data_IF_413532363713
#
_entry.id   IF_413532363713
#
_cell.length_a   1.000
_cell.length_b   1.000
_cell.length_c   1.000
_cell.angle_alpha   90.00
_cell.angle_beta   90.00
_cell.angle_gamma   90.00
#
_symmetry.space_group_name_H-M   'P 1'
#
loop_
_entity.id
_entity.type
_entity.pdbx_description
1 polymer ?
#
# COMPACT_ATOMS: atom_id res chain seq x y z
N UNK A 1 -7.64 -34.75 19.44
CA UNK A 1 -8.71 -34.54 18.24
C UNK A 1 -9.40 -33.76 19.38
N UNK A 2 -9.83 -32.52 20.12
CA UNK A 2 -10.77 -31.61 20.59
C UNK A 2 -11.37 -31.34 19.83
N UNK A 3 -12.74 -31.49 19.65
CA UNK A 3 -13.83 -31.06 19.25
C UNK A 3 -13.78 -29.88 19.22
N UNK A 4 -13.60 -28.84 18.00
CA UNK A 4 -13.98 -27.50 17.86
C UNK A 4 -15.24 -28.08 18.44
N UNK A 5 -16.05 -27.21 18.65
CA UNK A 5 -17.51 -27.25 19.18
C UNK A 5 -17.96 -25.84 18.36
N UNK A 6 -18.75 -25.78 17.36
CA UNK A 6 -19.48 -24.95 16.74
C UNK A 6 -20.28 -23.69 17.71
N UNK A 7 -19.22 -22.83 17.65
CA UNK A 7 -19.31 -21.56 18.64
C UNK A 7 -20.15 -20.35 17.68
N UNK A 8 -21.19 -20.62 17.64
CA UNK A 8 -21.93 -19.24 17.50
C UNK A 8 -21.82 -17.98 18.32
N UNK A 9 -21.77 -16.64 18.20
CA UNK A 9 -21.65 -15.92 16.92
C UNK A 9 -19.67 -15.98 16.24
N UNK A 10 -19.67 -15.94 15.52
CA UNK A 10 -18.04 -15.74 14.54
C UNK A 10 -17.63 -14.18 14.71
N UNK A 11 -16.55 -13.11 15.56
CA UNK A 11 -16.22 -12.10 15.32
C UNK A 11 -14.87 -11.89 14.90
N UNK A 12 -14.93 -11.06 13.59
CA UNK A 12 -13.25 -10.25 13.09
C UNK A 12 -13.76 -8.85 13.88
N UNK A 13 -12.44 -8.83 14.68
CA UNK A 13 -12.00 -7.29 14.84
C UNK A 13 -10.65 -7.08 13.65
N UNK A 14 -10.65 -6.48 12.57
CA UNK A 14 -10.15 -5.79 11.62
C UNK A 14 -9.40 -4.92 12.53
N UNK A 15 -8.25 -4.63 12.55
CA UNK A 15 -7.05 -3.17 13.46
C UNK A 15 -6.89 -2.37 12.66
N UNK A 16 -8.00 -1.34 12.22
CA UNK A 16 -7.54 0.00 11.22
C UNK A 16 -6.93 0.52 11.66
N UNK A 17 -5.42 0.77 10.92
CA UNK A 17 -4.92 1.55 11.20
C UNK A 17 -4.60 2.46 9.77
N UNK A 18 -4.56 4.04 9.89
CA UNK A 18 -4.96 5.03 8.83
C UNK A 18 -3.64 4.42 6.95
N UNK A 19 -2.87 3.77 7.93
CA UNK A 19 -2.02 3.85 6.78
C UNK A 19 -2.80 2.31 5.85
N UNK A 20 -3.46 1.09 6.99
CA UNK A 20 -3.84 0.03 6.46
C UNK A 20 -5.10 0.16 6.01
N UNK A 21 -5.98 1.09 5.99
CA UNK A 21 -7.71 1.46 6.07
C UNK A 21 -7.95 1.06 4.65
N UNK A 22 -7.49 1.03 3.23
CA UNK A 22 -7.72 0.43 2.08
C UNK A 22 -7.61 -0.17 2.00
N UNK A 23 -6.45 -1.52 2.30
CA UNK A 23 -6.02 -3.00 2.65
C UNK A 23 -7.48 -3.30 3.18
N UNK A 24 -7.57 -3.03 4.52
CA UNK A 24 -8.79 -3.62 5.13
C UNK A 24 -10.24 -3.44 4.89
N UNK A 25 -10.47 -2.33 4.21
CA UNK A 25 -11.54 -2.23 3.06
C UNK A 25 -11.92 -3.21 1.86
N UNK A 26 -10.79 -3.31 1.36
CA UNK A 26 -11.16 -4.25 -0.07
C UNK A 26 -10.84 -6.16 0.61
N UNK A 27 -10.45 -5.88 1.90
CA UNK A 27 -10.71 -7.59 2.28
C UNK A 27 -11.91 -7.36 3.07
N UNK A 28 -12.67 -6.33 4.04
CA UNK A 28 -13.90 -6.44 4.28
C UNK A 28 -15.55 -6.89 3.33
N UNK A 29 -14.58 -6.13 2.07
CA UNK A 29 -15.58 -6.03 0.68
C UNK A 29 -15.60 -7.20 0.12
N UNK A 30 -14.59 -8.29 0.07
CA UNK A 30 -14.29 -9.58 -0.24
C UNK A 30 -15.19 -10.64 0.76
N UNK A 31 -14.90 -10.49 1.94
CA UNK A 31 -16.19 -11.23 3.02
C UNK A 31 -17.74 -10.87 3.10
N UNK A 32 -17.89 -9.53 2.69
CA UNK A 32 -19.41 -9.10 2.20
C UNK A 32 -19.81 -9.84 0.80
N UNK A 33 -18.91 -10.20 0.45
CA UNK A 33 -19.62 -10.87 -1.01
C UNK A 33 -19.44 -12.23 -0.90
N UNK A 34 -19.07 -12.67 0.01
CA UNK A 34 -18.75 -14.05 0.01
C UNK A 34 -19.94 -14.89 0.87
N UNK A 35 -20.95 -15.53 0.17
CA UNK A 35 -21.85 -16.18 1.11
C UNK A 35 -22.25 -17.21 1.69
N UNK A 36 -20.71 -17.56 2.28
CA UNK A 36 -20.43 -18.53 2.52
C UNK A 36 -20.22 -17.91 4.30
N UNK A 37 -19.61 -16.61 4.64
CA UNK A 37 -19.54 -15.77 5.34
C UNK A 37 -20.70 -14.67 5.81
N UNK A 38 -21.61 -15.08 5.83
CA UNK A 38 -23.21 -14.19 5.28
C UNK A 38 -23.19 -13.75 7.44
N UNK A 39 -22.92 -14.99 8.39
CA UNK A 39 -23.17 -14.56 9.60
C UNK A 39 -22.07 -14.58 10.55
N UNK A 40 -21.17 -13.83 9.82
CA UNK A 40 -20.21 -13.13 10.38
C UNK A 40 -20.39 -11.93 11.14
N UNK A 41 -19.74 -10.96 12.32
CA UNK A 41 -19.84 -10.31 12.62
C UNK A 41 -18.54 -9.35 12.45
N UNK A 42 -18.21 -8.17 11.70
CA UNK A 42 -17.17 -7.84 11.17
C UNK A 42 -16.70 -6.58 11.99
N UNK A 43 -15.70 -6.05 12.49
CA UNK A 43 -15.35 -4.62 13.13
C UNK A 43 -14.53 -4.60 12.50
N UNK A 44 -13.53 -3.10 12.28
CA UNK A 44 -13.16 -2.44 12.20
C UNK A 44 -12.18 -0.47 12.94
N UNK A 45 -12.51 -1.26 14.29
CA UNK A 45 -11.56 -0.30 15.21
C UNK A 45 -10.77 0.37 14.88
N UNK A 46 -10.06 1.72 15.19
CA UNK A 46 -8.85 2.52 14.88
C UNK A 46 -8.19 2.16 16.21
N UNK A 47 -9.10 1.44 17.42
CA UNK A 47 -8.26 1.09 18.50
C UNK A 47 -8.88 -0.04 19.27
N UNK A 48 -7.92 -1.38 18.96
CA UNK A 48 -8.87 -2.41 19.66
C UNK A 48 -8.84 -2.10 21.10
N UNK A 49 -10.38 -2.04 21.42
CA UNK A 49 -9.88 -2.21 22.95
C UNK A 49 -10.62 -3.81 23.55
N UNK A 50 -9.68 -4.02 24.69
CA UNK A 50 -9.74 -5.28 25.10
C UNK A 50 -10.44 -6.11 25.48
N UNK A 51 -12.00 -4.78 26.26
CA UNK A 51 -12.72 -5.35 26.61
C UNK A 51 -14.09 -6.03 25.45
N UNK A 52 -13.82 -5.35 24.62
CA UNK A 52 -14.65 -5.88 23.47
C UNK A 52 -14.24 -7.17 23.08
N UNK A 53 -12.72 -7.19 22.73
CA UNK A 53 -12.28 -8.53 22.41
C UNK A 53 -12.69 -9.72 23.70
N UNK A 54 -12.55 -9.81 24.94
CA UNK A 54 -12.97 -10.31 26.29
C UNK A 54 -14.61 -10.90 25.69
N UNK A 55 -15.84 -9.63 25.30
CA UNK A 55 -17.20 -10.12 25.37
C UNK A 55 -17.13 -10.88 24.10
N UNK A 56 -16.86 -10.63 23.31
CA UNK A 56 -16.47 -11.34 22.02
C UNK A 56 -15.69 -12.44 22.20
N UNK A 57 -14.97 -12.94 23.10
CA UNK A 57 -14.38 -14.31 23.14
C UNK A 57 -15.36 -15.51 23.95
N UNK A 58 -16.26 -14.92 25.23
CA UNK A 58 -17.05 -15.34 25.92
C UNK A 58 -18.41 -15.70 24.89
N UNK A 59 -18.57 -15.13 24.03
CA UNK A 59 -19.59 -15.69 23.33
C UNK A 59 -19.33 -16.53 21.98
N UNK A 60 -18.17 -16.79 21.70
CA UNK A 60 -17.93 -17.73 20.68
C UNK A 60 -16.33 -17.65 19.70
N UNK A 61 -15.80 -17.82 18.68
CA UNK A 61 -15.10 -17.68 18.09
C UNK A 61 -14.86 -16.28 17.60
N UNK A 62 -13.18 -15.64 18.09
CA UNK A 62 -12.67 -14.36 18.04
C UNK A 62 -11.93 -14.56 17.02
N UNK A 63 -11.83 -13.58 16.10
CA UNK A 63 -10.21 -13.27 15.36
C UNK A 63 -10.03 -12.44 15.59
N UNK A 64 -8.71 -11.57 15.18
CA UNK A 64 -7.74 -10.58 15.12
C UNK A 64 -7.37 -10.47 14.03
N UNK A 65 -7.12 -9.88 13.06
CA UNK A 65 -6.71 -9.35 11.95
C UNK A 65 -6.14 -8.18 11.44
N UNK A 66 -4.71 -8.31 11.44
CA UNK A 66 -4.09 -7.07 11.06
C UNK A 66 -3.03 -7.06 9.90
N UNK A 67 -3.50 -5.61 9.37
CA UNK A 67 -2.76 -5.47 7.98
C UNK A 67 -1.09 -5.03 8.76
N UNK A 68 -0.40 -5.29 8.33
CA UNK A 68 1.29 -4.98 9.05
C UNK A 68 2.03 -4.40 8.24
N UNK A 69 2.31 -3.55 7.91
CA UNK A 69 3.60 -2.60 7.62
C UNK A 69 5.12 -2.80 8.42
N UNK A 70 6.02 -2.60 8.28
CA UNK A 70 7.08 -2.71 8.44
C UNK A 70 7.60 -1.59 9.62
N UNK A 71 7.29 -0.61 8.97
CA UNK A 71 6.90 0.60 10.48
C UNK A 71 6.37 0.75 11.05
N UNK A 72 5.27 -0.54 11.62
CA UNK A 72 4.08 -0.65 12.23
C UNK A 72 4.47 -1.60 13.44
N UNK A 73 5.75 -2.77 12.99
CA UNK A 73 6.46 -3.90 13.63
C UNK A 73 6.12 -3.61 14.81
N UNK A 74 6.63 -2.88 15.82
CA UNK A 74 7.11 -2.61 16.99
C UNK A 74 5.18 -2.41 17.89
N UNK A 75 4.72 -1.54 17.48
CA UNK A 75 3.32 -1.50 17.97
C UNK A 75 2.25 -3.20 18.15
N UNK A 76 2.49 -3.27 16.80
CA UNK A 76 1.37 -4.68 16.54
C UNK A 76 2.02 -5.57 17.39
N UNK A 77 3.23 -6.05 17.41
CA UNK A 77 3.56 -7.06 18.49
C UNK A 77 3.85 -7.00 19.61
N UNK A 78 3.73 -5.85 20.16
CA UNK A 78 2.83 -4.86 22.15
C UNK A 78 1.50 -5.22 22.15
N UNK A 79 0.66 -4.84 20.86
CA UNK A 79 -0.28 -5.27 21.19
C UNK A 79 -0.95 -6.61 20.82
N UNK A 80 -0.20 -7.44 20.01
CA UNK A 80 -0.53 -8.79 19.88
C UNK A 80 -0.34 -9.89 21.00
N UNK A 81 1.25 -9.31 21.97
CA UNK A 81 1.75 -9.81 23.11
C UNK A 81 0.61 -9.44 24.06
N UNK A 82 -0.37 -8.30 24.57
CA UNK A 82 -1.36 -8.20 25.32
C UNK A 82 -2.04 -9.04 24.57
N UNK A 83 -2.34 -9.34 23.89
CA UNK A 83 -3.58 -10.43 23.85
C UNK A 83 -3.10 -11.56 23.91
N UNK A 84 -2.52 -12.13 23.48
CA UNK A 84 -1.87 -13.53 24.48
C UNK A 84 -1.72 -13.48 25.79
N UNK A 85 -1.23 -12.30 26.31
CA UNK A 85 -1.42 -12.26 27.90
C UNK A 85 -2.44 -12.34 28.66
N UNK A 86 -3.57 -11.99 27.87
CA UNK A 86 -4.91 -12.02 28.19
C UNK A 86 -5.63 -12.94 27.90
N UNK A 87 -5.71 -13.32 26.78
CA UNK A 87 -6.27 -14.31 26.17
C UNK A 87 -6.15 -15.73 25.92
N UNK A 88 -4.85 -15.88 25.59
CA UNK A 88 -4.31 -17.24 25.39
C UNK A 88 -4.31 -17.43 23.68
N UNK A 89 -4.92 -18.58 23.57
CA UNK A 89 -5.10 -19.00 22.56
C UNK A 89 -7.17 -19.13 22.05
N UNK A 90 -7.43 -18.41 23.26
CA UNK A 90 -8.99 -17.89 23.02
C UNK A 90 -9.72 -16.90 21.30
N UNK A 91 -8.25 -16.44 21.46
CA UNK A 91 -8.35 -15.72 19.87
C UNK A 91 -7.30 -16.11 19.17
N UNK A 92 -7.93 -15.88 18.23
CA UNK A 92 -7.44 -16.20 16.40
C UNK A 92 -7.13 -15.26 16.14
N UNK A 93 -5.10 -14.96 16.08
CA UNK A 93 -4.53 -13.51 15.56
C UNK A 93 -4.11 -13.82 14.31
N UNK A 94 -4.46 -13.36 13.34
CA UNK A 94 -4.67 -13.36 11.57
C UNK A 94 -3.43 -11.64 11.30
N UNK A 95 -2.26 -12.21 10.61
CA UNK A 95 -1.81 -11.68 10.00
C UNK A 95 -1.63 -11.66 8.30
N UNK A 96 -1.32 -10.23 8.06
CA UNK A 96 -1.30 -10.01 6.47
C UNK A 96 -0.69 -8.80 6.21
N UNK A 97 -0.71 -8.53 4.79
CA UNK A 97 0.20 -6.76 4.50
C UNK A 97 1.91 -7.28 3.72
N UNK A 98 2.44 -5.86 3.68
CA UNK A 98 3.42 -6.19 2.72
C UNK A 98 4.61 -6.72 3.95
N UNK A 99 4.62 -6.61 5.33
CA UNK A 99 5.29 -6.75 5.96
C UNK A 99 4.94 -8.62 6.39
N UNK A 100 4.19 -8.61 6.56
CA UNK A 100 3.70 -10.04 6.69
C UNK A 100 3.98 -11.19 5.59
N UNK A 101 4.02 -10.72 4.58
CA UNK A 101 4.16 -11.57 2.99
C UNK A 101 5.75 -11.36 3.04
N UNK A 102 6.39 -10.18 3.74
CA UNK A 102 8.12 -10.54 3.07
C UNK A 102 9.16 -11.16 4.12
N UNK A 103 8.23 -10.89 5.93
CA UNK A 103 8.43 -11.44 6.95
C UNK A 103 7.73 -12.66 7.39
N UNK A 104 7.09 -13.30 6.97
CA UNK A 104 5.92 -14.06 7.59
C UNK A 104 6.76 -14.82 9.14
N UNK A 105 7.42 -15.20 9.55
CA UNK A 105 7.97 -15.51 10.68
C UNK A 105 8.33 -14.79 11.39
N UNK A 106 8.63 -13.39 10.96
CA UNK A 106 8.81 -12.09 12.42
C UNK A 106 7.47 -11.96 13.10
N UNK A 107 6.47 -12.31 12.26
CA UNK A 107 4.80 -12.32 12.48
C UNK A 107 4.56 -13.47 13.45
N UNK A 108 4.74 -14.56 13.32
CA UNK A 108 4.43 -16.32 14.08
C UNK A 108 5.46 -15.82 15.44
N UNK A 109 6.31 -15.40 15.18
CA UNK A 109 7.66 -15.47 16.55
C UNK A 109 6.56 -14.60 17.43
N UNK A 110 6.54 -13.70 16.73
CA UNK A 110 5.42 -12.50 17.93
C UNK A 110 4.08 -12.70 18.23
N UNK A 111 3.81 -13.84 17.90
CA UNK A 111 2.53 -14.59 18.22
C UNK A 111 1.07 -14.63 18.01
N UNK A 112 1.32 -14.76 16.41
CA UNK A 112 0.46 -14.42 15.13
C UNK A 112 0.07 -16.21 15.17
N UNK A 113 -1.13 -16.57 15.03
CA UNK A 113 -1.41 -17.87 14.35
C UNK A 113 -0.92 -18.40 13.31
N UNK A 114 -1.84 -17.45 12.37
CA UNK A 114 -1.83 -17.17 10.99
C UNK A 114 -1.09 -16.01 10.17
N UNK A 115 -0.64 -16.20 9.08
CA UNK A 115 0.38 -15.04 8.27
C UNK A 115 -0.84 -15.38 6.84
N UNK A 116 -0.94 -14.44 6.05
CA UNK A 116 -1.41 -14.57 4.71
C UNK A 116 -0.35 -14.09 3.94
N UNK A 117 0.06 -14.30 3.21
CA UNK A 117 1.19 -14.02 1.87
C UNK A 117 0.77 -13.46 0.87
N UNK A 118 0.58 -12.55 0.19
CA UNK A 118 0.46 -11.64 -0.71
C UNK A 118 -0.66 -11.39 -0.88
N UNK A 119 -1.80 -11.20 -1.92
CA UNK A 119 -3.12 -11.01 -2.32
C UNK A 119 -4.15 -11.45 -1.13
N UNK A 120 -5.07 -10.86 -0.24
CA UNK A 120 -5.06 -11.51 0.61
C UNK A 120 -7.27 -11.36 0.39
N UNK A 121 -7.48 -10.72 -1.13
CA UNK A 121 -9.34 -11.17 -1.05
C UNK A 121 -9.51 -12.37 -1.61
N UNK A 122 -8.62 -13.07 -2.21
CA UNK A 122 -8.87 -14.75 -2.21
C UNK A 122 -8.84 -15.79 -1.02
N UNK A 123 -7.45 -15.26 -0.21
CA UNK A 123 -7.24 -16.44 0.48
C UNK A 123 -7.58 -16.21 1.92
N UNK A 124 -7.64 -14.68 2.30
CA UNK A 124 -8.42 -14.54 3.78
C UNK A 124 -9.78 -15.31 4.26
N UNK A 125 -10.69 -15.13 3.21
CA UNK A 125 -11.87 -15.78 2.94
C UNK A 125 -11.87 -17.01 3.22
N UNK A 126 -11.31 -17.30 2.02
CA UNK A 126 -10.89 -18.95 2.45
C UNK A 126 -10.28 -19.49 3.54
N UNK A 127 -9.10 -18.54 4.53
CA UNK A 127 -8.84 -18.95 5.69
C UNK A 127 -10.32 -19.24 6.36
N UNK A 128 -10.99 -18.03 7.17
CA UNK A 128 -11.94 -17.41 7.58
C UNK A 128 -13.21 -19.09 7.39
N UNK A 129 -13.35 -19.06 6.03
CA UNK A 129 -14.54 -20.37 5.91
C UNK A 129 -13.80 -21.84 6.52
N UNK A 130 -12.62 -22.00 6.66
CA UNK A 130 -11.49 -23.23 6.83
C UNK A 130 -11.41 -23.52 8.42
N UNK A 131 -11.85 -21.72 9.57
CA UNK A 131 -11.53 -21.87 10.79
C UNK A 131 -13.03 -22.27 11.14
N UNK A 132 -14.04 -21.64 10.69
CA UNK A 132 -15.32 -21.71 10.71
C UNK A 132 -16.07 -23.50 10.38
N UNK A 133 -15.67 -23.97 9.56
CA UNK A 133 -16.28 -25.33 9.38
C UNK A 133 -15.25 -26.39 9.98
N UNK A 134 -13.96 -25.95 10.62
CA UNK A 134 -13.07 -26.62 10.79
C UNK A 134 -11.92 -27.81 9.91
N UNK A 135 -11.89 -27.03 8.77
CA UNK A 135 -11.10 -27.43 7.64
C UNK A 135 -9.63 -27.16 7.77
N UNK A 136 -8.53 -27.74 7.53
CA UNK A 136 -7.09 -27.43 7.83
C UNK A 136 -7.38 -25.86 7.34
N UNK A 137 -6.72 -24.94 7.74
CA UNK A 137 -6.24 -23.89 7.37
C UNK A 137 -5.04 -23.66 6.29
N UNK A 138 -4.13 -23.91 6.53
CA UNK A 138 -3.04 -24.45 5.84
C UNK A 138 -2.79 -24.98 4.61
N UNK A 139 -4.40 -25.69 4.17
CA UNK A 139 -4.53 -25.86 3.03
C UNK A 139 -4.64 -24.64 1.73
N UNK A 140 -5.07 -23.96 2.34
CA UNK A 140 -5.03 -22.54 1.91
C UNK A 140 -4.36 -21.75 1.35
N UNK A 141 -3.95 -21.38 0.16
CA UNK A 141 -2.60 -21.43 -0.82
C UNK A 141 -2.59 -19.54 -0.20
N UNK A 142 -1.48 -19.51 0.14
CA UNK A 142 -0.89 -18.41 0.99
C UNK A 142 -0.82 -17.94 2.63
N UNK A 143 -1.73 -19.00 3.04
CA UNK A 143 -1.68 -19.06 4.30
C UNK A 143 -0.47 -20.24 4.72
N UNK A 144 0.12 -19.57 6.00
CA UNK A 144 1.15 -20.10 7.03
C UNK A 144 0.88 -19.98 8.20
N UNK A 145 1.03 -20.80 8.95
CA UNK A 145 1.48 -21.32 10.50
C UNK A 145 2.77 -21.72 10.98
N UNK A 146 2.67 -21.57 12.43
CA UNK A 146 4.36 -22.49 13.02
C UNK A 146 4.42 -23.57 12.98
N UNK A 147 3.71 -24.31 12.12
CA UNK A 147 4.08 -25.99 11.46
C UNK A 147 4.01 -25.32 9.83
N UNK A 148 4.31 -24.73 9.32
CA UNK A 148 5.15 -24.31 8.08
C UNK A 148 6.21 -24.62 7.40
N UNK A 149 5.92 -25.94 7.06
CA UNK A 149 7.99 -26.45 6.92
C UNK A 149 8.34 -25.66 5.19
N UNK A 150 7.02 -25.15 4.67
CA UNK A 150 7.54 -24.34 2.79
C UNK A 150 6.52 -23.46 2.36
N UNK A 151 7.62 -22.28 2.77
CA UNK A 151 7.54 -20.94 2.73
C UNK A 151 6.97 -20.30 1.41
N UNK A 152 5.80 -20.11 0.97
CA UNK A 152 5.57 -19.39 -0.16
C UNK A 152 6.27 -17.98 -0.43
N UNK A 153 6.15 -18.03 -1.75
CA UNK A 153 6.83 -16.62 -2.28
C UNK A 153 5.33 -16.09 -2.86
N UNK A 154 4.96 -14.65 -2.60
CA UNK A 154 4.04 -13.88 -3.31
C UNK A 154 3.74 -14.34 -4.51
N UNK A 155 4.98 -14.26 -5.32
CA UNK A 155 4.95 -14.38 -7.23
C UNK A 155 4.53 -15.63 -7.46
N UNK A 156 4.45 -16.79 -6.40
CA UNK A 156 3.56 -18.28 -6.86
C UNK A 156 2.41 -18.21 -6.56
N UNK A 157 1.78 -17.40 -6.09
CA UNK A 157 0.49 -17.30 -5.41
C UNK A 157 -0.43 -17.24 -6.47
N UNK A 158 -1.67 -17.70 -6.46
CA UNK A 158 -2.86 -16.94 -7.25
C UNK A 158 -2.83 -15.66 -7.22
N UNK A 159 -2.75 -15.11 -8.27
CA UNK A 159 -2.99 -13.56 -8.62
C UNK A 159 -4.61 -13.12 -8.93
N UNK A 160 -5.12 -12.14 -8.15
CA UNK A 160 -6.37 -11.66 -8.03
C UNK A 160 -6.45 -11.13 -9.17
N UNK A 161 -8.10 -11.57 -9.98
CA UNK A 161 -8.44 -10.07 -10.99
C UNK A 161 -9.44 -8.97 -10.12
N UNK A 162 -9.04 -7.80 -10.20
CA UNK A 162 -9.21 -6.46 -9.42
C UNK A 162 -11.06 -6.73 -9.76
N UNK A 163 -11.44 -7.14 -10.84
CA UNK A 163 -12.86 -7.29 -11.18
C UNK A 163 -13.76 -8.32 -10.08
N UNK A 164 -13.11 -9.51 -9.55
CA UNK A 164 -14.20 -10.14 -8.79
C UNK A 164 -14.11 -9.75 -7.43
N UNK A 165 -13.62 -8.98 -6.94
CA UNK A 165 -13.65 -8.51 -5.50
C UNK A 165 -14.23 -7.03 -5.83
N UNK A 166 -14.69 -6.49 -4.50
CA UNK A 166 -15.22 -5.05 -4.32
C UNK A 166 -14.13 -3.94 -4.04
N UNK A 167 -13.87 -2.71 -4.32
CA UNK A 167 -12.59 -2.30 -4.02
C UNK A 167 -12.61 -1.74 -2.61
N UNK A 168 -13.85 -2.17 -1.88
CA UNK A 168 -14.05 -1.11 -0.53
C UNK A 168 -15.40 -1.98 -0.18
N UNK A 169 -15.83 -1.81 1.44
CA UNK A 169 -17.10 -2.58 1.86
C UNK A 169 -17.80 -1.50 2.54
N UNK A 170 -19.07 -1.21 1.38
CA UNK A 170 -20.07 -1.01 1.47
C UNK A 170 -21.44 -1.08 2.80
N UNK A 171 -21.08 -3.07 3.05
CA UNK A 171 -22.22 -3.09 4.11
C UNK A 171 -21.46 -2.23 5.62
N UNK A 172 -20.20 -2.08 5.90
CA UNK A 172 -19.87 -1.18 6.51
C UNK A 172 -19.98 0.27 6.18
N UNK A 173 -20.23 0.72 5.86
CA UNK A 173 -20.21 2.18 4.88
C UNK A 173 -18.32 2.54 4.95
N UNK A 174 -17.60 1.41 4.48
CA UNK A 174 -16.48 2.09 4.40
C UNK A 174 -15.67 2.11 2.86
N UNK A 175 -16.02 3.46 2.32
CA UNK A 175 -15.89 3.59 1.10
C UNK A 175 -14.61 4.41 1.03
N UNK A 176 -13.61 4.42 -0.03
CA UNK A 176 -12.78 4.71 -0.18
C UNK A 176 -12.08 4.63 -1.90
N UNK A 177 -10.91 5.39 -2.45
CA UNK A 177 -10.04 5.02 -3.25
C UNK A 177 -10.75 3.82 -4.00
N UNK A 178 -10.93 3.69 -5.17
CA UNK A 178 -10.93 2.47 -5.77
C UNK A 178 -9.22 2.13 -6.76
N UNK A 179 -8.67 0.94 -6.42
CA UNK A 179 -7.51 0.38 -6.87
C UNK A 179 -7.71 0.02 -8.49
N UNK A 180 -7.53 0.60 -8.95
CA UNK A 180 -7.92 0.82 -10.54
C UNK A 180 -6.63 -0.42 -11.60
N UNK A 181 -5.43 0.01 -11.12
CA UNK A 181 -4.40 -1.05 -11.29
C UNK A 181 -3.55 -1.61 -10.35
N UNK A 182 -3.09 -2.76 -10.34
CA UNK A 182 -2.20 -3.02 -9.46
C UNK A 182 -1.33 -4.27 -10.33
N UNK A 183 0.15 -4.31 -9.70
CA UNK A 183 1.34 -4.83 -10.55
C UNK A 183 2.13 -3.93 -10.64
N UNK A 184 3.36 -3.49 -10.84
CA UNK A 184 4.13 -2.88 -11.42
C UNK A 184 5.39 -3.45 -12.41
N UNK A 185 6.03 -2.88 -13.63
CA UNK A 185 6.93 -3.78 -14.49
C UNK A 185 8.16 -3.41 -13.94
N UNK A 186 8.43 -2.23 -13.30
CA UNK A 186 9.40 -1.28 -13.33
C UNK A 186 10.80 -2.01 -12.64
N UNK A 187 10.58 -3.06 -11.62
CA UNK A 187 11.37 -3.19 -10.09
C UNK A 187 12.28 -2.48 -9.72
N UNK A 188 11.61 -0.91 -9.74
CA UNK A 188 12.86 -0.06 -8.90
C UNK A 188 13.28 -1.13 -7.16
N UNK A 189 14.44 -0.90 -7.33
CA UNK A 189 15.07 -1.20 -6.26
C UNK A 189 14.92 -1.31 -4.79
N UNK A 190 14.54 0.12 -4.39
CA UNK A 190 13.29 0.48 -3.42
C UNK A 190 12.23 0.11 -3.11
N UNK A 191 11.56 -0.32 -3.90
CA UNK A 191 9.76 -0.32 -3.75
C UNK A 191 9.64 -1.94 -3.87
N UNK A 192 8.74 -2.24 -2.89
CA UNK A 192 8.23 -3.79 -2.82
C UNK A 192 7.28 -3.96 -3.30
N UNK A 193 6.78 -3.30 -4.37
CA UNK A 193 5.48 -3.48 -4.79
C UNK A 193 5.34 -4.66 -5.84
N UNK A 194 6.59 -4.79 -6.49
CA UNK A 194 7.09 -5.90 -7.84
C UNK A 194 6.76 -7.12 -7.00
N UNK A 195 7.18 -7.04 -5.64
CA UNK A 195 7.40 -8.30 -4.70
C UNK A 195 5.81 -9.04 -4.36
N UNK A 196 5.22 -8.22 -3.97
CA UNK A 196 4.23 -7.86 -3.26
C UNK A 196 3.30 -8.39 -4.21
N UNK A 197 2.58 -7.99 -5.35
CA UNK A 197 1.63 -7.44 -6.26
C UNK A 197 2.29 -8.27 -7.44
N UNK A 198 3.17 -8.65 -8.06
CA UNK A 198 4.13 -9.50 -9.42
C UNK A 198 4.01 -7.92 -9.85
N UNK A 199 5.13 -8.69 -11.31
CA UNK A 199 5.25 -7.49 -12.04
C UNK A 199 4.37 -7.09 -13.51
N UNK A 200 3.27 -8.63 -13.82
CA UNK A 200 2.05 -7.86 -14.48
C UNK A 200 1.26 -7.28 -14.27
N UNK A 201 0.45 -6.41 -14.73
CA UNK A 201 0.21 -4.93 -15.10
C UNK A 201 -1.49 -5.73 -15.04
N UNK A 202 -2.13 -5.88 -14.30
CA UNK A 202 -3.72 -5.47 -13.74
C UNK A 202 -4.71 -4.65 -13.65
N UNK A 203 -5.65 -4.40 -14.52
CA UNK A 203 -6.60 -3.27 -14.55
C UNK A 203 -7.98 -4.19 -14.31
N UNK A 204 -8.76 -2.75 -13.24
CA UNK A 204 -10.10 -3.17 -13.01
C UNK A 204 -10.51 -2.47 -13.99
N UNK A 205 -11.84 -2.96 -14.67
CA UNK A 205 -12.45 -2.55 -16.17
C UNK A 205 -13.18 -1.41 -15.94
N UNK A 206 -13.41 -0.42 -16.96
CA UNK A 206 -14.39 0.58 -16.60
C UNK A 206 -15.63 0.66 -16.18
N UNK A 207 -15.89 -1.02 -16.33
CA UNK A 207 -17.52 -1.09 -16.17
C UNK A 207 -17.75 -1.81 -14.14
N UNK A 208 -16.74 -2.18 -14.17
CA UNK A 208 -16.39 -2.89 -12.82
C UNK A 208 -16.15 -0.99 -11.81
N UNK A 209 -15.42 -0.41 -12.43
CA UNK A 209 -15.17 0.94 -11.71
C UNK A 209 -16.11 1.89 -11.50
N UNK A 210 -17.39 1.60 -12.94
CA UNK A 210 -18.40 2.97 -12.78
C UNK A 210 -19.67 1.81 -11.92
N UNK A 211 -19.52 0.68 -12.13
CA UNK A 211 -20.57 0.21 -11.01
C UNK A 211 -20.23 0.29 -9.78
N UNK A 212 -19.07 0.18 -9.06
CA UNK A 212 -18.79 0.42 -7.75
C UNK A 212 -18.68 1.85 -7.36
N UNK A 213 -18.79 2.87 -8.35
CA UNK A 213 -19.09 4.27 -7.77
C UNK A 213 -20.17 4.56 -7.96
N UNK A 214 -21.22 3.82 -8.97
CA UNK A 214 -22.49 4.10 -8.62
C UNK A 214 -23.01 3.63 -7.39
N UNK A 215 -22.63 2.32 -6.88
CA UNK A 215 -23.02 1.62 -5.45
C UNK A 215 -22.77 2.41 -4.53
N UNK A 216 -21.42 3.25 -4.45
CA UNK A 216 -20.89 3.78 -3.44
C UNK A 216 -21.84 5.35 -3.49
N UNK A 217 -22.01 6.21 -4.17
CA UNK A 217 -23.22 7.13 -4.21
C UNK A 217 -24.52 6.52 -3.65
N UNK A 218 -24.87 5.88 -4.37
CA UNK A 218 -26.15 5.30 -3.62
C UNK A 218 -26.46 5.31 -2.25
N UNK A 219 -25.54 4.33 -1.82
CA UNK A 219 -25.16 3.68 -0.84
C UNK A 219 -24.75 4.28 0.51
N UNK A 220 -23.50 5.36 0.07
CA UNK A 220 -22.58 5.74 1.18
C UNK A 220 -22.88 7.81 1.06
N UNK A 221 -23.66 7.76 0.22
CA UNK A 221 -23.10 9.56 -0.28
C UNK A 221 -21.91 9.79 -1.07
N UNK A 222 -21.64 9.11 -1.34
CA UNK A 222 -19.99 9.40 -2.08
C UNK A 222 -20.18 10.24 -3.17
N UNK A 223 -19.23 11.24 -2.69
CA UNK A 223 -19.31 12.54 -4.15
C UNK A 223 -18.01 12.98 -4.62
N UNK A 224 -16.91 12.28 -3.98
CA UNK A 224 -15.82 12.64 -4.31
C UNK A 224 -14.75 11.13 -4.48
N UNK A 225 -14.55 10.59 -6.38
CA UNK A 225 -13.23 9.21 -6.01
C UNK A 225 -12.16 9.62 -6.57
N UNK A 226 -11.68 9.10 -5.47
CA UNK A 226 -10.03 8.66 -6.10
C UNK A 226 -9.66 7.36 -6.07
N UNK A 227 -8.49 7.16 -7.42
CA UNK A 227 -8.11 6.24 -7.75
C UNK A 227 -6.85 5.92 -7.37
N UNK A 228 -6.52 4.54 -6.90
CA UNK A 228 -5.03 4.06 -6.77
C UNK A 228 -4.24 3.63 -7.62
N UNK A 229 -2.93 3.52 -7.99
CA UNK A 229 -2.36 2.67 -9.28
C UNK A 229 -0.76 3.04 -8.74
N UNK A 230 -0.21 2.00 -8.63
CA UNK A 230 1.50 2.17 -8.98
C UNK A 230 1.73 3.11 -9.88
N UNK A 231 1.00 3.65 -10.85
CA UNK A 231 1.63 4.55 -11.96
C UNK A 231 0.26 4.78 -12.78
N UNK A 232 -0.55 6.27 -12.24
CA UNK A 232 -1.89 6.47 -12.38
C UNK A 232 -1.86 6.15 -14.50
N UNK A 233 -0.71 7.26 -15.12
CA UNK A 233 -0.91 7.02 -16.66
C UNK A 233 -0.43 6.12 -16.99
N UNK A 234 -0.42 4.41 -16.11
CA UNK A 234 -0.49 3.30 -16.91
C UNK A 234 -2.04 2.51 -17.03
N UNK A 235 -2.72 3.34 -16.79
CA UNK A 235 -4.01 2.18 -17.28
C UNK A 235 -4.52 2.21 -18.52
N UNK A 236 -4.72 0.40 -18.35
CA UNK A 236 -5.32 0.03 -19.78
C UNK A 236 -4.04 -0.52 -20.66
N UNK A 237 -3.14 -0.14 -19.98
CA UNK A 237 -1.59 -0.75 -20.96
C UNK A 237 -1.08 -1.84 -20.17
N UNK A 238 0.43 -2.39 -20.74
CA UNK A 238 1.23 -3.44 -20.32
C UNK A 238 1.87 -2.70 -19.22
N UNK A 239 1.98 -1.36 -18.49
CA UNK A 239 2.63 -1.02 -17.30
C UNK A 239 3.89 0.01 -18.10
N UNK A 240 4.01 -0.23 -19.59
CA UNK A 240 5.28 0.32 -20.31
C UNK A 240 5.40 1.77 -20.54
N UNK A 241 4.35 1.90 -21.23
CA UNK A 241 3.45 3.00 -21.95
C UNK A 241 2.18 3.25 -21.82
N UNK A 242 1.84 4.58 -21.79
CA UNK A 242 0.48 4.93 -21.46
C UNK A 242 -0.49 4.68 -22.52
N UNK A 243 -1.43 4.62 -22.17
CA UNK A 243 -2.66 3.93 -22.92
C UNK A 243 -3.78 5.25 -23.29
N UNK A 244 -3.72 6.56 -24.20
CA UNK A 244 -3.85 7.53 -23.63
C UNK A 244 -5.63 7.45 -23.87
N UNK A 245 -6.08 6.84 -24.51
CA UNK A 245 -7.52 6.83 -25.32
C UNK A 245 -8.36 5.68 -23.97
N UNK A 246 -7.41 4.19 -23.47
CA UNK A 246 -8.23 3.76 -22.88
C UNK A 246 -8.51 4.28 -20.94
N UNK A 247 -7.67 5.30 -20.87
CA UNK A 247 -6.96 6.25 -19.50
C UNK A 247 -8.44 7.16 -19.58
N UNK A 248 -8.66 8.08 -20.80
CA UNK A 248 -9.57 9.03 -20.96
C UNK A 248 -10.85 8.53 -21.50
N UNK A 249 -10.90 6.90 -21.78
CA UNK A 249 -12.46 6.10 -21.30
C UNK A 249 -12.78 6.02 -20.17
N UNK A 250 -11.90 5.33 -19.17
CA UNK A 250 -12.28 5.54 -17.37
C UNK A 250 -12.66 6.49 -17.14
N UNK A 251 -11.83 7.92 -17.25
CA UNK A 251 -11.99 9.31 -16.77
C UNK A 251 -13.50 9.61 -16.81
N UNK A 252 -13.67 9.63 -18.65
CA UNK A 252 -14.96 9.94 -19.16
C UNK A 252 -16.52 9.22 -18.23
N UNK A 253 -16.25 7.87 -18.48
CA UNK A 253 -17.32 6.93 -18.23
C UNK A 253 -17.41 7.35 -16.22
N UNK A 254 -16.32 7.58 -15.69
CA UNK A 254 -16.36 7.80 -14.21
C UNK A 254 -17.35 8.93 -14.11
N UNK A 255 -16.57 9.93 -14.57
CA UNK A 255 -17.52 11.47 -14.58
C UNK A 255 -18.68 11.76 -14.89
N UNK A 256 -19.66 10.27 -15.77
CA UNK A 256 -20.73 10.31 -16.05
C UNK A 256 -21.67 9.47 -15.00
N UNK A 257 -20.63 9.51 -14.01
CA UNK A 257 -21.85 8.48 -12.97
C UNK A 257 -22.63 9.74 -11.94
N UNK A 258 -23.89 9.36 -12.16
CA UNK A 258 -24.94 10.23 -11.52
C UNK A 258 -24.85 10.11 -9.77
N UNK A 259 -24.90 11.94 -9.49
CA UNK A 259 -24.48 11.80 -8.10
C UNK A 259 -22.40 12.37 -7.81
N UNK A 260 -21.76 11.38 -8.62
CA UNK A 260 -20.13 12.36 -8.51
C UNK A 260 -20.17 13.22 -9.08
N UNK A 261 -19.50 14.28 -8.13
CA UNK A 261 -19.04 15.24 -8.21
C UNK A 261 -18.11 15.55 -8.51
N UNK A 262 -16.64 14.96 -8.32
CA UNK A 262 -15.37 14.93 -8.51
C UNK A 262 -14.71 14.00 -8.76
N UNK A 263 -13.64 13.88 -9.24
CA UNK A 263 -13.12 12.47 -9.87
C UNK A 263 -11.45 13.29 -9.75
N UNK A 264 -10.32 12.54 -8.85
CA UNK A 264 -9.03 12.67 -8.86
C UNK A 264 -8.11 11.52 -9.56
N UNK A 265 -7.04 11.90 -10.18
CA UNK A 265 -6.48 10.96 -10.96
C UNK A 265 -4.67 11.63 -10.48
N UNK A 266 -3.68 10.89 -10.45
CA UNK A 266 -2.49 11.40 -10.91
C UNK A 266 -2.01 12.48 -10.00
N UNK A 267 -3.19 12.54 -8.71
CA UNK A 267 -2.62 13.06 -7.33
C UNK A 267 -2.40 11.79 -6.10
N UNK A 268 -1.83 12.18 -5.05
CA UNK A 268 -2.14 11.15 -3.92
C UNK A 268 -3.22 10.14 -3.91
N UNK A 269 -3.43 9.18 -3.29
CA UNK A 269 -2.40 8.12 -3.48
C UNK A 269 -2.17 7.57 -4.70
N UNK A 270 -2.47 8.24 -6.03
CA UNK A 270 -1.37 7.71 -7.29
C UNK A 270 -0.39 8.26 -7.49
N UNK A 271 0.53 7.95 -8.16
CA UNK A 271 1.79 8.69 -8.84
C UNK A 271 1.64 8.59 -9.98
N UNK A 272 2.63 9.17 -10.50
CA UNK A 272 2.81 9.61 -12.12
C UNK A 272 4.00 9.10 -12.55
N UNK A 273 4.60 8.40 -13.36
CA UNK A 273 6.11 8.31 -13.87
C UNK A 273 6.55 9.49 -14.18
N UNK A 274 7.99 10.07 -14.23
CA UNK A 274 8.33 11.36 -15.41
C UNK A 274 8.12 10.92 -16.74
N UNK A 275 8.40 9.75 -17.21
CA UNK A 275 8.71 9.64 -18.97
C UNK A 275 7.26 9.19 -19.26
N UNK A 276 5.89 8.93 -18.68
CA UNK A 276 4.60 9.07 -18.72
C UNK A 276 3.88 10.41 -18.97
N UNK A 277 4.37 11.45 -18.64
CA UNK A 277 4.20 12.77 -18.63
C UNK A 277 4.56 13.16 -20.02
N UNK A 278 3.00 13.51 -20.94
CA UNK A 278 3.18 14.19 -21.65
C UNK A 278 2.40 15.61 -21.97
N UNK A 279 2.42 16.46 -23.09
CA UNK A 279 1.08 17.75 -22.85
C UNK A 279 0.11 17.22 -23.35
N UNK A 280 -0.46 16.44 -24.26
CA UNK A 280 -1.76 15.56 -24.54
C UNK A 280 -2.22 14.77 -23.60
N UNK A 281 -1.67 14.07 -22.41
CA UNK A 281 -2.19 13.46 -21.72
C UNK A 281 -2.77 14.35 -20.10
N UNK A 282 -1.92 15.27 -20.33
CA UNK A 282 -2.08 16.10 -18.81
C UNK A 282 -3.18 17.20 -19.45
N UNK A 283 -3.26 17.70 -20.35
CA UNK A 283 -4.66 18.21 -21.09
C UNK A 283 -5.35 17.64 -21.49
N UNK A 284 -5.43 16.48 -21.70
CA UNK A 284 -6.86 15.45 -21.32
C UNK A 284 -7.32 15.56 -20.06
N UNK A 285 -6.06 14.88 -19.39
CA UNK A 285 -6.29 14.89 -17.61
C UNK A 285 -7.08 16.20 -17.03
N UNK A 286 -6.98 17.28 -17.77
CA UNK A 286 -7.34 18.62 -16.93
C UNK A 286 -8.75 18.83 -17.42
N UNK A 287 -9.03 18.04 -18.58
CA UNK A 287 -10.77 17.63 -18.75
C UNK A 287 -11.88 17.15 -17.78
N UNK A 288 -11.21 16.11 -17.00
CA UNK A 288 -11.68 14.86 -16.59
C UNK A 288 -11.83 14.82 -14.61
N UNK A 289 -10.37 15.45 -14.12
CA UNK A 289 -9.94 15.72 -12.43
C UNK A 289 -10.34 17.04 -11.90
N UNK A 290 -10.50 16.60 -11.12
CA UNK A 290 -11.06 18.09 -9.89
C UNK A 290 -9.62 18.39 -9.52
N UNK A 291 -8.40 17.21 -9.11
CA UNK A 291 -7.22 17.96 -8.61
C UNK A 291 -6.73 19.07 -9.10
N UNK A 292 -5.74 19.85 -8.50
CA UNK A 292 -5.00 21.18 -9.24
C UNK A 292 -3.42 20.90 -9.02
N UNK A 293 -3.32 19.43 -8.56
CA UNK A 293 -1.98 18.64 -8.24
C UNK A 293 -1.46 17.69 -9.19
N UNK A 294 -0.78 17.47 -9.43
CA UNK A 294 0.09 15.88 -10.40
C UNK A 294 1.03 15.42 -8.96
N UNK A 295 1.08 14.11 -8.81
CA UNK A 295 2.42 13.81 -8.06
C UNK A 295 3.22 12.66 -8.75
N UNK A 296 4.39 13.26 -8.87
CA UNK A 296 5.73 13.13 -10.04
C UNK A 296 6.92 12.27 -8.95
N UNK A 297 7.02 11.02 -9.59
CA UNK A 297 8.42 10.59 -8.93
C UNK A 297 9.68 10.27 -9.35
N UNK A 298 10.41 11.85 -9.34
CA UNK A 298 11.50 12.20 -9.74
C UNK A 298 12.12 10.98 -9.14
N UNK A 299 12.45 11.42 -8.00
CA UNK A 299 13.49 10.27 -6.78
C UNK A 299 15.27 10.54 -6.63
N UNK A 300 15.54 11.55 -7.70
CA UNK A 300 16.91 12.24 -7.40
C UNK A 300 17.45 13.01 -8.17
N UNK A 301 18.13 13.22 -8.53
CA UNK A 301 19.10 15.16 -9.35
C UNK A 301 20.43 13.65 -10.00
N UNK A 302 20.27 12.96 -9.55
CA UNK A 302 21.49 12.08 -10.23
C UNK A 302 21.06 10.70 -11.29
N UNK A 303 21.55 11.07 -12.63
CA UNK A 303 20.92 9.85 -13.31
C UNK A 303 21.75 8.42 -12.98
N UNK A 304 23.12 9.05 -12.96
CA UNK A 304 23.66 7.42 -12.07
C UNK A 304 22.52 6.66 -11.02
N UNK A 305 22.31 7.67 -9.60
CA UNK A 305 21.25 7.10 -9.00
C UNK A 305 20.46 6.42 -8.98
N UNK A 306 19.17 7.08 -10.34
CA UNK A 306 18.44 6.68 -10.55
C UNK A 306 18.43 4.97 -11.57
N UNK A 307 19.58 5.27 -12.21
CA UNK A 307 19.99 3.63 -12.89
C UNK A 307 19.94 2.76 -11.85
N UNK A 308 21.05 3.02 -11.18
CA UNK A 308 21.35 2.47 -9.78
C UNK A 308 20.17 1.63 -9.21
N UNK A 309 19.22 2.78 -8.89
CA UNK A 309 17.77 2.13 -8.32
C UNK A 309 17.00 1.42 -9.38
N UNK A 310 17.08 1.38 -10.77
CA UNK A 310 16.53 1.14 -11.51
C UNK A 310 15.33 1.83 -11.82
N UNK A 311 15.64 2.82 -12.19
CA UNK A 311 14.58 3.92 -12.51
C UNK A 311 15.03 4.27 -14.15
N UNK A 312 13.55 3.91 -14.90
CA UNK A 312 13.64 4.06 -16.19
C UNK A 312 13.67 5.02 -17.04
N UNK A 313 13.92 6.30 -16.50
CA UNK A 313 13.93 7.39 -16.85
C UNK A 313 14.90 8.78 -16.38
N UNK A 314 15.23 9.80 -17.13
CA UNK A 314 16.13 10.24 -16.78
C UNK A 314 15.92 11.85 -15.46
N UNK A 315 16.90 12.56 -14.94
CA UNK A 315 16.93 13.64 -14.64
C UNK A 315 16.03 14.59 -15.74
N UNK A 316 16.67 14.68 -16.79
CA UNK A 316 16.17 15.52 -17.72
C UNK A 316 13.97 15.23 -17.83
N UNK A 317 14.26 13.86 -18.17
CA UNK A 317 12.49 13.34 -18.16
C UNK A 317 11.57 14.05 -17.14
N UNK A 318 12.12 14.11 -16.00
CA UNK A 318 11.49 14.41 -14.70
C UNK A 318 11.65 15.83 -15.04
N UNK A 319 12.64 16.75 -15.01
CA UNK A 319 12.26 18.54 -15.18
C UNK A 319 11.08 18.56 -16.38
N UNK A 320 11.10 17.82 -17.68
CA UNK A 320 10.79 18.06 -18.61
C UNK A 320 8.98 18.12 -17.95
N UNK A 321 8.61 16.74 -17.30
CA UNK A 321 7.86 16.43 -16.73
C UNK A 321 6.86 17.27 -15.75
N UNK A 322 7.68 17.89 -15.16
CA UNK A 322 7.32 19.22 -14.55
C UNK A 322 7.14 20.60 -14.85
N UNK A 323 8.25 21.04 -16.04
CA UNK A 323 7.64 21.98 -17.49
C UNK A 323 5.76 21.52 -17.72
N UNK A 324 5.74 20.46 -18.27
CA UNK A 324 4.56 20.15 -18.90
C UNK A 324 3.43 20.08 -18.04
N UNK A 325 3.51 19.54 -16.28
CA UNK A 325 2.60 20.00 -15.89
C UNK A 325 2.24 21.45 -14.94
N UNK A 326 2.88 22.22 -15.04
CA UNK A 326 2.83 23.70 -15.13
C UNK A 326 2.60 24.45 -16.06
N UNK A 327 3.18 24.16 -17.30
CA UNK A 327 2.38 24.07 -18.19
C UNK A 327 0.71 24.15 -18.86
N UNK A 328 0.21 23.17 -18.76
CA UNK A 328 -0.84 22.23 -18.13
C UNK A 328 -2.00 22.79 -17.25
N UNK A 329 -1.50 24.02 -16.66
CA UNK A 329 -2.02 24.21 -14.97
C UNK A 329 -2.21 23.56 -14.28
N UNK A 330 -1.18 22.33 -13.77
CA UNK A 330 -1.32 21.62 -12.75
C UNK A 330 -0.23 21.86 -11.93
N UNK A 331 -0.38 22.13 -10.74
CA UNK A 331 1.06 22.12 -9.63
C UNK A 331 1.86 20.67 -9.44
N UNK A 332 3.29 20.68 -9.95
CA UNK A 332 3.63 19.12 -9.78
C UNK A 332 3.99 18.96 -8.43
N UNK A 333 3.81 18.12 -7.66
CA UNK A 333 3.96 17.66 -6.10
C UNK A 333 5.31 16.83 -6.90
N UNK A 334 6.69 16.85 -6.80
CA UNK A 334 7.71 15.86 -6.78
C UNK A 334 8.04 14.59 -5.53
N UNK A 335 8.25 13.99 -5.84
CA UNK A 335 8.75 12.97 -4.97
C UNK A 335 10.41 12.86 -5.27
N UNK A 336 11.13 12.90 -4.04
CA UNK A 336 12.65 12.62 -3.92
C UNK A 336 12.80 11.57 -2.84
N UNK A 337 13.73 10.53 -2.81
CA UNK A 337 14.09 9.57 -2.07
C UNK A 337 15.92 10.39 -1.60
N UNK A 338 16.22 10.92 -0.56
CA UNK A 338 17.40 10.83 -0.21
C UNK A 338 18.02 9.77 0.62
N UNK A 339 19.48 9.62 0.15
CA UNK A 339 20.00 8.80 1.01
C UNK A 339 19.81 7.14 0.01
N UNK A 340 19.71 7.49 -1.03
CA UNK A 340 19.22 6.04 -1.88
C UNK A 340 21.13 5.55 -1.98
N UNK A 341 21.28 3.83 -1.62
CA UNK A 341 22.29 2.85 -1.94
C UNK A 341 23.12 3.37 -2.92
N UNK A 342 24.59 3.79 -2.95
CA UNK A 342 25.97 4.18 -3.59
C UNK A 342 25.50 6.36 -3.81
N UNK A 343 24.18 7.06 -3.52
CA UNK A 343 24.84 8.04 -3.75
C UNK A 343 25.34 8.59 -3.07
N UNK A 344 26.01 9.53 -3.23
CA UNK A 344 27.04 10.43 -3.03
C UNK A 344 26.74 11.25 -2.17
N UNK A 345 27.77 12.04 -0.84
CA UNK A 345 27.18 13.31 -0.33
C UNK A 345 27.12 14.55 -1.33
N UNK A 346 28.17 14.48 -2.55
CA UNK A 346 27.79 15.47 -3.58
C UNK A 346 26.06 15.57 -3.97
N UNK A 347 25.83 14.33 -4.46
CA UNK A 347 24.81 14.04 -4.98
C UNK A 347 23.75 14.43 -4.17
N UNK A 348 24.02 13.79 -3.02
CA UNK A 348 22.92 14.06 -1.83
C UNK A 348 22.45 15.97 -1.97
N UNK A 349 23.26 16.51 -1.89
CA UNK A 349 23.57 18.29 -1.86
C UNK A 349 22.61 18.73 -3.30
N UNK A 350 23.16 18.03 -4.29
CA UNK A 350 22.71 18.42 -5.89
C UNK A 350 21.31 17.60 -5.68
N UNK A 351 20.63 17.02 -4.97
CA UNK A 351 19.04 16.53 -5.14
C UNK A 351 18.32 17.91 -3.97
N UNK A 352 19.47 18.42 -3.09
CA UNK A 352 18.60 19.59 -2.38
C UNK A 352 18.71 20.54 -2.86
N UNK A 353 19.52 20.93 -3.70
CA UNK A 353 19.43 22.33 -4.34
C UNK A 353 18.73 22.04 -5.59
N UNK A 354 18.48 20.85 -6.29
CA UNK A 354 17.08 20.25 -7.27
C UNK A 354 15.88 21.15 -6.65
N UNK A 355 15.69 20.46 -5.59
CA UNK A 355 14.54 20.97 -4.97
C UNK A 355 13.73 22.77 -4.70
N UNK A 356 15.08 22.97 -4.48
CA UNK A 356 14.60 24.80 -4.14
C UNK A 356 15.08 25.06 -5.61
N UNK A 357 15.49 24.62 -7.21
CA UNK A 357 14.82 24.86 -8.21
C UNK A 357 13.63 24.53 -8.57
N UNK A 358 13.02 23.63 -8.13
CA UNK A 358 11.91 22.88 -8.55
C UNK A 358 10.63 24.01 -7.66
N UNK A 359 11.12 24.26 -6.45
CA UNK A 359 10.04 24.85 -6.05
C UNK A 359 9.82 26.08 -6.27
N UNK A 360 10.97 26.99 -6.78
CA UNK A 360 10.98 28.29 -7.30
C UNK A 360 10.57 28.26 -8.83
N UNK A 361 10.46 27.00 -9.74
CA UNK A 361 9.35 27.19 -10.71
C UNK A 361 7.94 26.98 -10.33
N UNK A 362 7.99 27.03 -9.09
CA UNK A 362 6.49 26.54 -8.84
C UNK A 362 5.65 25.06 -8.13
N UNK A 363 7.02 24.24 -8.52
CA UNK A 363 6.35 23.14 -7.51
C UNK A 363 6.64 22.95 -6.70
N UNK A 364 5.76 21.99 -5.81
CA UNK A 364 5.89 21.38 -4.12
C UNK A 364 6.44 20.21 -3.65
N UNK A 365 7.12 20.00 -3.21
CA UNK A 365 7.83 18.88 -2.82
C UNK A 365 7.62 17.70 -1.80
N UNK A 366 7.89 16.43 -2.30
CA UNK A 366 7.56 15.37 -1.14
C UNK A 366 8.76 14.56 -0.87
N UNK A 367 9.16 14.53 0.33
CA UNK A 367 10.63 14.15 0.52
C UNK A 367 10.60 13.17 1.49
N UNK A 368 11.35 12.06 1.05
CA UNK A 368 11.73 10.80 1.78
C UNK A 368 13.12 10.69 1.91
N UNK A 369 13.30 9.86 3.10
CA UNK A 369 14.33 9.38 3.15
C UNK A 369 14.31 8.17 2.91
N UNK A 370 15.76 6.91 2.32
CA UNK A 370 15.64 5.50 2.03
C UNK A 370 15.57 4.80 3.44
N UNK A 371 14.46 4.23 3.09
CA UNK A 371 14.43 2.70 4.20
C UNK A 371 14.69 1.71 3.49
N UNK A 372 15.38 0.93 3.95
CA UNK A 372 15.33 -0.63 3.23
C UNK A 372 14.23 -1.46 3.74
N UNK A 373 13.22 -1.70 3.25
CA UNK A 373 12.18 -2.39 3.53
C UNK A 373 12.18 -3.31 2.55
N UNK A 374 11.72 -4.67 3.71
CA UNK A 374 11.44 -5.97 3.17
C UNK A 374 10.73 -6.21 2.43
N UNK A 375 11.51 -7.44 1.03
CA UNK A 375 10.96 -7.40 0.13
C UNK A 375 11.24 -6.58 -1.32
N UNK A 376 12.15 -5.22 -0.80
CA UNK A 376 12.76 -4.61 -1.51
C UNK A 376 14.07 -5.13 -2.02
N UNK A 377 14.62 -5.11 -3.42
CA UNK A 377 16.07 -5.33 -3.94
C UNK A 377 17.35 -4.82 -2.97
N UNK A 378 16.40 -3.57 -2.24
CA UNK A 378 17.66 -3.13 -1.54
C UNK A 378 17.39 -3.20 0.54
N UNK A 379 16.60 -4.23 0.51
CA UNK A 379 16.22 -4.47 2.17
C UNK A 379 17.27 -4.54 2.61
N UNK A 380 18.56 -5.41 2.51
CA UNK A 380 19.91 -5.44 2.95
C UNK A 380 20.78 -4.03 2.97
N UNK A 381 20.24 -3.32 2.10
CA UNK A 381 21.11 -1.59 2.03
C UNK A 381 21.13 -1.08 3.68
N UNK A 382 22.43 -0.69 3.61
CA UNK A 382 22.53 0.49 4.88
C UNK A 382 21.34 1.85 4.33
N UNK A 383 20.54 2.15 5.61
CA UNK A 383 19.67 3.25 5.33
C UNK A 383 20.03 4.43 5.13
N UNK A 384 18.89 5.51 4.69
CA UNK A 384 19.61 6.76 4.00
C UNK A 384 19.87 7.71 5.42
N UNK A 385 20.84 8.34 5.04
CA UNK A 385 20.87 9.24 5.99
C UNK A 385 21.64 10.37 5.25
N UNK A 386 21.11 11.68 6.15
CA UNK A 386 21.30 13.12 6.12
C UNK A 386 22.53 13.49 6.85
N UNK A 387 23.39 14.58 6.40
CA UNK A 387 24.46 15.20 6.71
C UNK A 387 23.22 16.50 7.64
N UNK A 388 23.94 17.30 8.21
CA UNK A 388 23.42 18.59 9.21
C UNK A 388 22.91 19.51 8.03
N UNK A 389 23.46 19.72 7.10
CA UNK A 389 23.19 20.89 5.90
C UNK A 389 21.86 20.25 5.43
N UNK A 390 22.39 19.28 4.49
CA UNK A 390 21.16 18.99 4.24
C UNK A 390 19.73 18.27 4.69
N UNK A 391 19.82 18.71 6.48
CA UNK A 391 18.57 18.42 7.18
C UNK A 391 18.34 19.80 7.48
N UNK A 392 18.72 20.76 7.41
CA UNK A 392 18.89 22.24 7.94
C UNK A 392 17.66 22.68 6.37
N UNK A 393 18.74 22.38 5.57
CA UNK A 393 17.55 22.87 4.14
C UNK A 393 16.81 22.58 3.68
N UNK A 394 16.16 21.39 4.03
CA UNK A 394 14.90 20.51 3.70
C UNK A 394 14.21 20.61 5.30
N UNK A 395 14.62 21.35 6.47
CA UNK A 395 13.82 21.47 7.05
C UNK A 395 13.26 22.90 6.70
N UNK A 396 14.19 24.00 5.75
CA UNK A 396 13.45 25.40 6.05
C UNK A 396 12.56 25.04 4.60
N UNK A 397 12.55 24.14 3.80
CA UNK A 397 11.84 24.07 2.77
C UNK A 397 10.35 23.53 3.65
N UNK A 398 10.30 22.25 4.73
CA UNK A 398 8.96 22.27 5.34
C UNK A 398 8.68 23.63 5.92
N UNK A 399 9.07 24.37 6.70
CA UNK A 399 8.78 25.32 7.43
C UNK A 399 7.59 26.31 6.33
N UNK A 400 8.41 26.87 4.85
CA UNK A 400 8.27 27.28 4.50
C UNK A 400 6.64 27.24 3.49
N UNK A 401 6.21 25.78 3.82
CA UNK A 401 5.29 24.67 3.52
C UNK A 401 5.87 24.23 2.00
N UNK A 402 7.04 24.57 1.40
CA UNK A 402 7.07 23.88 -0.30
C UNK A 402 7.59 22.35 -0.14
N UNK A 403 7.94 21.96 1.49
CA UNK A 403 7.68 20.56 1.28
C UNK A 403 7.11 19.75 2.12
N UNK A 404 6.67 18.90 1.88
CA UNK A 404 5.79 17.72 2.60
C UNK A 404 6.51 16.38 2.73
N UNK A 405 6.09 15.38 3.62
CA UNK A 405 6.57 14.20 3.46
C UNK A 405 7.11 13.93 4.86
N UNK A 406 7.53 12.56 5.45
CA UNK A 406 7.90 12.30 6.91
C UNK A 406 9.32 11.93 6.89
N UNK A 407 10.47 12.77 6.01
CA UNK A 407 11.31 12.27 5.93
C UNK A 407 12.48 12.30 6.71
N UNK A 408 12.01 13.59 8.23
CA UNK A 408 13.21 13.46 9.59
C UNK A 408 12.30 12.32 10.56
N UNK A 409 11.12 11.79 10.08
CA UNK A 409 10.75 10.55 11.02
C UNK A 409 11.33 9.40 10.82
N UNK A 410 11.49 9.22 8.90
CA UNK A 410 11.90 8.13 8.59
C UNK A 410 13.23 7.47 8.58
N UNK A 411 13.81 8.47 8.91
CA UNK A 411 15.43 8.43 9.13
C UNK A 411 15.80 7.52 10.44
N UNK A 412 14.90 7.79 11.37
CA UNK A 412 15.02 7.02 12.53
C UNK A 412 14.52 5.52 12.57
N UNK A 413 13.47 5.65 11.35
CA UNK A 413 12.21 3.71 11.23
C UNK A 413 13.67 3.38 9.95
N UNK A 414 14.27 4.21 9.39
CA UNK A 414 15.07 3.04 8.47
C UNK A 414 16.12 2.47 9.24
N UNK A 415 16.66 3.20 10.06
CA UNK A 415 17.95 2.50 11.21
C UNK A 415 16.84 1.51 12.16
N UNK A 416 15.80 1.42 12.54
CA UNK A 416 15.04 0.68 13.20
C UNK A 416 14.99 -0.55 12.59
N UNK A 417 14.37 -0.51 11.19
CA UNK A 417 14.15 -1.36 10.05
C UNK A 417 15.85 -1.83 9.77
N UNK A 418 16.61 -1.06 9.43
CA UNK A 418 17.82 -2.20 8.70
C UNK A 418 18.63 -2.85 10.00
N UNK A 419 18.59 -2.31 11.39
CA UNK A 419 18.80 -2.99 12.41
C UNK A 419 18.06 -4.14 12.80
N UNK A 420 16.90 -4.21 12.88
CA UNK A 420 16.03 -5.40 12.96
C UNK A 420 16.12 -6.94 11.82
N UNK A 421 16.57 -6.01 10.47
CA UNK A 421 17.10 -7.10 9.32
C UNK A 421 18.57 -7.85 9.54
N UNK A 422 19.31 -6.92 10.65
CA UNK A 422 20.72 -7.62 10.80
C UNK A 422 20.78 -8.64 12.59
N UNK A 423 19.84 -8.53 12.90
CA UNK A 423 19.80 -9.42 13.98
C UNK A 423 20.36 -10.97 13.33
N UNK A 424 21.67 -11.44 14.42
CA UNK A 424 21.75 -12.65 14.17
C UNK A 424 21.16 -13.31 13.86
N UNK A 425 21.45 -14.24 12.92
CA UNK A 425 21.02 -15.32 12.84
C UNK A 425 21.99 -16.62 13.67
N UNK A 426 21.50 -16.25 15.26
CA UNK A 426 21.87 -17.26 16.10
C UNK A 426 21.62 -18.81 16.15
N UNK A 427 22.27 -19.05 15.16
CA UNK A 427 22.76 -20.34 14.82
C UNK A 427 21.84 -21.41 14.52
N UNK A 428 21.09 -21.06 13.64
CA UNK A 428 19.48 -22.23 13.23
C UNK A 428 19.30 -22.06 11.61
N UNK A 429 20.55 -22.82 11.27
CA UNK A 429 20.16 -22.75 9.69
C UNK A 429 18.30 -23.64 9.87
N UNK A 430 17.21 -23.36 9.00
CA UNK A 430 16.08 -24.08 9.15
C UNK A 430 15.57 -24.48 8.11
#
# INVERSE_FOLDING_TARGET
MKRVHQLSPQSIFFRAHPSSRYSIAALIGSLEVDHRLTDLEVRAPITLKMEAIQKSVERGMTIVAHSVMSTQTKRVYEEVRRMRELFGERVIIVGGGPHASARPTDLLSSGFDYVVIGEGEHAFPELIESLMTGKDPLGVPGVVGRDTEVWPQPRDLPVVDLNDYPPFALGMNVVGPIEVTRGCPFQCKFCCTPFLTGCRVRHRSVDSVTKWLTLAVERSGFTRAWFLSPNALSYGGKGMRPEPTKLETLLRESTKVEGLEEVYFGSFPSEVRPEFVTQPILEMLRGYVANSSVQIGLQSSSDRVLSNANRHHTVEQGLRAVEIALDTGFIPHVDMIFGLPGETEKELHDSVELCYTLVNMGAKMHGHVFMPLPGSTFENMPPGRLDSESRRQLGELSRRKDMTGSWSAQENLAEELWSQNREPEDGKSW
#
